data_IF_928836811024
#
_entry.id   IF_928836811024
#
_cell.length_a   1.000
_cell.length_b   1.000
_cell.length_c   1.000
_cell.angle_alpha   90.00
_cell.angle_beta   90.00
_cell.angle_gamma   90.00
#
_symmetry.space_group_name_H-M   'P 1'
#
loop_
_entity.id
_entity.type
_entity.pdbx_description
1 polymer ?
#
# COMPACT_ATOMS: atom_id res chain seq x y z
N UNK A 1 5.88 -7.91 5.73
CA UNK A 1 6.65 -7.37 4.72
C UNK A 1 6.65 -5.94 5.03
N UNK A 2 7.50 -4.93 4.41
CA UNK A 2 7.63 -3.56 4.29
C UNK A 2 7.12 -2.93 2.68
N UNK A 3 6.14 -2.31 2.71
CA UNK A 3 5.80 -1.49 1.42
C UNK A 3 6.11 -0.11 1.10
N UNK A 4 6.55 0.67 0.23
CA UNK A 4 6.85 2.25 0.26
C UNK A 4 5.12 2.77 0.23
N UNK A 5 4.67 2.18 -0.75
CA UNK A 5 3.32 2.71 -0.87
C UNK A 5 2.61 1.02 -0.74
N UNK A 6 1.06 1.81 0.10
CA UNK A 6 -0.19 1.23 0.62
C UNK A 6 -0.44 0.16 -0.87
N UNK A 7 -0.61 -1.37 -0.11
CA UNK A 7 -0.92 -2.39 -1.24
C UNK A 7 -2.17 -2.17 -1.75
N UNK A 8 -2.27 -2.76 -2.83
CA UNK A 8 -3.91 -3.48 -3.08
C UNK A 8 -4.15 -4.72 -2.95
N UNK A 9 -5.12 -5.23 -3.02
CA UNK A 9 -5.85 -6.32 -2.31
C UNK A 9 -5.07 -7.37 -2.82
N UNK A 10 -4.77 -7.29 -4.20
CA UNK A 10 -4.16 -8.98 -4.68
C UNK A 10 -2.82 -8.88 -4.35
N UNK A 11 -1.69 -7.74 -3.95
CA UNK A 11 -0.48 -7.80 -3.49
C UNK A 11 -1.03 -8.22 -1.73
N UNK A 12 -1.79 -7.48 -0.72
CA UNK A 12 -2.32 -8.33 0.56
C UNK A 12 -2.08 -10.11 0.05
N UNK A 13 -3.43 -10.24 -0.90
CA UNK A 13 -3.40 -11.62 -1.10
C UNK A 13 -2.36 -12.55 -1.37
N UNK A 14 -0.95 -11.85 -1.83
CA UNK A 14 -0.25 -12.49 -2.37
C UNK A 14 0.78 -13.06 -0.59
N UNK A 15 1.10 -11.96 0.17
CA UNK A 15 1.07 -11.47 0.77
C UNK A 15 0.55 -13.01 2.10
N UNK A 16 -0.69 -13.02 2.20
CA UNK A 16 -1.44 -13.80 2.59
C UNK A 16 -1.26 -15.55 2.83
N UNK A 17 -0.70 -15.39 1.29
CA UNK A 17 -0.46 -17.15 0.73
C UNK A 17 1.36 -17.29 0.95
N UNK A 18 2.22 -16.14 1.40
CA UNK A 18 3.52 -16.65 1.39
C UNK A 18 3.71 -16.73 3.15
N UNK A 19 2.46 -16.53 3.54
CA UNK A 19 2.52 -16.47 5.18
C UNK A 19 3.17 -15.50 6.15
N UNK A 20 2.80 -14.36 5.49
CA UNK A 20 2.96 -13.24 6.12
C UNK A 20 2.17 -12.86 7.03
N UNK A 21 2.25 -12.40 8.45
CA UNK A 21 1.49 -11.92 9.22
C UNK A 21 0.79 -10.20 9.25
N UNK A 22 2.18 -9.40 8.59
CA UNK A 22 1.31 -8.29 8.67
C UNK A 22 2.67 -7.22 7.10
N UNK A 23 2.10 -6.49 7.23
CA UNK A 23 2.15 -5.34 5.77
C UNK A 23 2.28 -4.18 6.14
N UNK A 24 3.94 -3.51 6.78
CA UNK A 24 4.07 -2.45 6.56
C UNK A 24 3.88 -1.22 5.44
N UNK A 25 3.32 -0.54 5.26
CA UNK A 25 3.08 0.48 4.44
C UNK A 25 3.59 1.72 5.02
N UNK A 26 4.35 2.80 4.09
CA UNK A 26 4.83 4.01 4.67
C UNK A 26 4.18 5.13 3.60
N UNK A 27 3.37 5.00 2.57
CA UNK A 27 2.81 6.40 1.64
C UNK A 27 1.71 5.64 1.45
N UNK A 28 0.66 6.66 1.67
CA UNK A 28 -0.88 6.13 1.79
C UNK A 28 -1.22 6.18 -0.21
N UNK A 29 -2.02 5.27 -0.94
CA UNK A 29 -2.15 5.02 -2.27
C UNK A 29 -3.04 6.20 -2.77
N UNK A 30 -3.88 6.77 -1.90
CA UNK A 30 -4.79 7.55 -2.43
C UNK A 30 -4.51 8.71 -3.44
N UNK A 31 -3.04 10.02 -2.73
CA UNK A 31 -3.17 10.94 -3.38
C UNK A 31 -2.51 10.22 -4.90
N UNK A 32 -1.97 9.47 -5.35
CA UNK A 32 -1.58 8.47 -6.48
C UNK A 32 -2.46 8.07 -7.57
N UNK A 33 -4.26 7.86 -6.78
CA UNK A 33 -5.01 7.17 -7.83
C UNK A 33 -4.64 7.45 -9.29
N UNK A 34 -4.86 9.20 -9.54
CA UNK A 34 -5.29 9.73 -10.62
C UNK A 34 -3.38 9.38 -11.63
N UNK A 35 -2.43 9.09 -11.32
CA UNK A 35 -1.31 8.77 -11.69
C UNK A 35 -1.19 7.36 -12.00
N UNK A 36 -1.30 6.45 -11.00
CA UNK A 36 -1.36 5.22 -10.88
C UNK A 36 -2.57 4.39 -10.67
N UNK A 37 -3.60 4.61 -11.35
CA UNK A 37 -4.99 3.70 -11.05
C UNK A 37 -4.79 1.95 -10.55
N UNK A 38 -3.52 1.75 -10.84
CA UNK A 38 -3.55 0.40 -10.68
C UNK A 38 -2.52 0.21 -9.06
N UNK A 39 -2.44 1.20 -8.36
CA UNK A 39 -1.84 1.18 -7.46
C UNK A 39 -3.17 0.90 -6.03
N UNK A 40 -4.33 0.79 -6.45
CA UNK A 40 -5.16 0.68 -5.57
C UNK A 40 -6.66 0.04 -6.39
N UNK A 41 -7.29 -0.54 -5.68
CA UNK A 41 -8.28 -1.05 -6.05
C UNK A 41 -9.59 0.03 -5.59
N UNK A 42 -9.69 1.20 -5.18
CA UNK A 42 -10.28 1.73 -4.90
C UNK A 42 -11.19 1.99 -3.71
N UNK A 43 -10.55 1.01 -2.89
CA UNK A 43 -11.41 0.92 -1.73
C UNK A 43 -10.84 1.56 -0.14
N UNK A 44 -11.28 2.15 0.59
CA UNK A 44 -10.43 2.37 2.06
C UNK A 44 -9.78 1.66 3.34
N UNK A 45 -8.28 1.81 3.28
CA UNK A 45 -7.48 1.20 4.13
C UNK A 45 -8.32 0.42 4.86
N UNK A 46 -9.34 0.83 5.84
CA UNK A 46 -10.28 0.10 6.66
C UNK A 46 -11.12 -0.87 6.04
N UNK A 47 -11.78 -0.83 5.00
CA UNK A 47 -12.46 -2.18 4.13
C UNK A 47 -10.90 -3.03 3.63
N UNK A 48 -9.87 -2.59 3.31
CA UNK A 48 -8.51 -3.84 3.40
C UNK A 48 -7.91 -4.05 4.09
N UNK A 49 -7.97 -3.71 5.49
CA UNK A 49 -8.03 -4.10 6.58
C UNK A 49 -8.97 -5.16 6.99
N UNK A 50 -10.29 -4.89 6.95
CA UNK A 50 -11.15 -5.71 7.23
C UNK A 50 -11.37 -6.97 5.87
N UNK A 51 -10.86 -6.61 4.87
CA UNK A 51 -10.72 -8.21 4.08
C UNK A 51 -9.41 -8.75 4.33
N UNK A 52 -8.21 -8.80 4.80
CA UNK A 52 -6.99 -9.03 5.24
C UNK A 52 -7.21 -9.53 6.31
N UNK A 53 -8.25 -9.70 7.07
CA UNK A 53 -8.69 -10.92 8.11
C UNK A 53 -9.79 -11.34 7.86
N UNK A 54 -10.27 -11.68 6.75
CA UNK A 54 -10.54 -12.78 5.97
C UNK A 54 -9.44 -13.86 5.03
N UNK A 55 -8.58 -13.62 5.01
CA UNK A 55 -7.45 -14.35 4.66
C UNK A 55 -7.58 -15.56 5.17
N UNK A 56 -7.06 -16.56 4.24
CA UNK A 56 -6.53 -17.98 4.97
C UNK A 56 -5.17 -17.98 6.31
N UNK A 57 -4.39 -16.68 5.89
CA UNK A 57 -3.54 -16.38 7.13
C UNK A 57 -3.96 -14.90 7.24
N UNK A 58 -4.21 -14.42 8.20
CA UNK A 58 -4.64 -13.29 8.51
C UNK A 58 -3.44 -11.75 8.66
N UNK A 59 -3.74 -10.89 7.70
CA UNK A 59 -2.89 -9.74 7.43
C UNK A 59 -3.10 -8.35 8.24
N UNK A 60 -2.26 -8.24 8.78
CA UNK A 60 -2.37 -6.70 9.40
C UNK A 60 -1.79 -5.79 8.53
N UNK A 61 -2.38 -4.89 8.56
CA UNK A 61 -2.10 -3.42 7.22
C UNK A 61 -1.36 -2.35 8.45
N UNK A 62 -0.15 -2.04 8.55
CA UNK A 62 0.01 -1.27 9.58
C UNK A 62 0.76 0.26 8.75
N UNK A 63 0.44 1.27 8.78
CA UNK A 63 0.77 2.43 8.22
C UNK A 63 1.70 3.06 9.32
N UNK A 64 3.23 3.12 8.40
CA UNK A 64 3.96 3.57 9.77
C UNK A 64 3.96 5.31 9.05
N UNK A 65 2.95 5.97 9.39
CA UNK A 65 3.06 7.36 9.30
C UNK A 65 3.91 8.57 9.81
N UNK A 66 4.63 7.91 10.83
CA UNK A 66 6.26 8.49 11.24
C UNK A 66 7.31 8.90 9.96
N UNK A 67 7.31 7.94 9.10
CA UNK A 67 8.23 8.34 7.82
C UNK A 67 7.37 8.52 6.99
N UNK A 68 6.02 8.90 6.67
CA UNK A 68 5.05 9.29 5.41
C UNK A 68 5.83 10.69 4.63
N UNK A 69 6.04 11.25 5.45
CA UNK A 69 6.95 12.79 4.93
C UNK A 69 8.27 12.89 3.91
N UNK A 70 8.75 11.88 4.65
CA UNK A 70 10.40 11.58 3.94
C UNK A 70 10.20 11.15 3.15
N UNK A 71 9.62 9.57 3.06
CA UNK A 71 9.50 8.78 1.90
C UNK A 71 8.71 9.49 0.77
N UNK A 72 7.56 10.05 1.13
CA UNK A 72 6.35 11.03 0.19
C UNK A 72 7.42 11.51 -0.93
N UNK A 73 8.27 12.52 -0.24
CA UNK A 73 9.48 13.55 -0.97
C UNK A 73 10.10 12.61 -1.68
N UNK A 74 11.18 11.57 -1.33
CA UNK A 74 11.79 10.59 -2.38
C UNK A 74 10.93 10.02 -3.12
N UNK A 75 9.69 9.90 -2.31
CA UNK A 75 9.01 8.62 -4.12
C UNK A 75 8.30 9.80 -5.06
N UNK A 76 8.03 11.12 -4.56
CA UNK A 76 7.94 12.12 -6.14
C UNK A 76 9.00 12.53 -6.89
N UNK A 77 10.25 12.53 -6.02
CA UNK A 77 11.18 12.79 -6.78
C UNK A 77 11.77 11.58 -7.82
N UNK A 78 11.57 10.54 -7.16
CA UNK A 78 11.86 9.15 -8.17
C UNK A 78 10.82 8.78 -9.03
N UNK A 79 9.69 9.60 -8.95
CA UNK A 79 8.41 8.96 -9.48
C UNK A 79 7.71 10.45 -10.70
N UNK A 80 8.75 11.27 -10.22
CA UNK A 80 8.87 12.54 -11.45
C UNK A 80 8.51 12.95 -12.73
N UNK A 81 9.26 11.81 -13.46
CA UNK A 81 9.54 11.89 -14.91
C UNK A 81 8.55 11.05 -15.27
N UNK A 82 7.51 9.99 -14.49
CA UNK A 82 6.85 9.28 -14.97
C UNK A 82 4.90 9.60 -14.73
N UNK A 83 4.95 10.95 -13.90
CA UNK A 83 4.25 11.59 -13.89
C UNK A 83 4.31 13.02 -14.71
N UNK A 84 4.82 13.57 -15.67
CA UNK A 84 4.44 13.90 -16.49
C UNK A 84 4.41 13.10 -18.23
N UNK A 85 2.46 13.08 -18.11
CA UNK A 85 2.00 12.67 -19.65
C UNK A 85 0.97 13.15 -19.01
#
# INVERSE_FOLDING_TARGET
>A
MISVVEPCTMCLSACSQAGYTSVNFIIPAKPYITRFPYVTDGISLQKKQELAQNFSEKIDLIHLKQYEAKFKKIFDDAMKDLFIK
#
